data_IF_122552982708
#
_entry.id   IF_122552982708
#
_cell.length_a   1.000
_cell.length_b   1.000
_cell.length_c   1.000
_cell.angle_alpha   90.00
_cell.angle_beta   90.00
_cell.angle_gamma   90.00
#
_symmetry.space_group_name_H-M   'P 1'
#
loop_
_entity.id
_entity.type
_entity.pdbx_description
1 polymer ?
#
# COMPACT_ATOMS: atom_id res chain seq x y z
N UNK A 1 -16.97 9.88 -0.90
CA UNK A 1 -17.96 8.59 -1.56
C UNK A 1 -16.89 7.52 -1.90
N UNK A 2 -16.96 6.11 -1.04
CA UNK A 2 -15.99 5.14 -1.24
C UNK A 2 -16.51 4.14 -2.78
N UNK A 3 -15.25 4.16 -3.60
CA UNK A 3 -14.85 2.78 -4.03
C UNK A 3 -14.49 1.63 -4.11
N UNK A 4 -14.78 0.45 -4.40
CA UNK A 4 -14.46 -1.02 -3.83
C UNK A 4 -13.66 -0.88 -5.59
N UNK A 5 -12.25 -0.76 -5.41
CA UNK A 5 -11.31 -1.22 -6.19
C UNK A 5 -11.35 -2.69 -6.57
N UNK A 6 -11.45 -3.55 -5.76
CA UNK A 6 -11.18 -5.28 -6.40
C UNK A 6 -10.67 -5.78 -5.31
N UNK A 7 -10.89 -7.20 -5.45
CA UNK A 7 -9.86 -8.04 -4.52
C UNK A 7 -9.19 -9.06 -5.29
N UNK A 8 -8.05 -8.92 -5.33
CA UNK A 8 -6.78 -9.61 -5.69
C UNK A 8 -6.44 -10.25 -4.69
N UNK A 9 -6.47 -12.40 -5.97
CA UNK A 9 -5.63 -12.97 -5.17
C UNK A 9 -4.28 -12.62 -5.08
N UNK A 10 -3.64 -13.31 -3.92
CA UNK A 10 -1.52 -12.96 -3.31
C UNK A 10 -1.38 -14.48 -3.72
N UNK A 11 -1.02 -14.78 -4.93
CA UNK A 11 -0.01 -16.11 -5.57
C UNK A 11 1.18 -15.80 -4.70
N UNK A 12 1.77 -17.00 -3.89
CA UNK A 12 3.06 -17.33 -3.09
C UNK A 12 3.09 -16.67 -1.85
N UNK A 13 3.68 -16.19 -1.53
CA UNK A 13 4.58 -15.51 -0.14
C UNK A 13 3.50 -14.39 0.51
N UNK A 14 3.02 -14.30 1.58
CA UNK A 14 2.69 -13.11 1.59
C UNK A 14 3.61 -11.59 2.47
N UNK A 15 4.75 -11.70 1.74
CA UNK A 15 5.40 -10.86 2.14
C UNK A 15 5.52 -9.57 1.65
N UNK A 16 5.66 -8.81 2.22
CA UNK A 16 5.68 -7.08 1.71
C UNK A 16 6.04 -6.47 0.48
N UNK A 17 7.21 -7.26 -0.16
CA UNK A 17 7.27 -7.31 -1.68
C UNK A 17 6.34 -7.84 -2.54
N UNK A 18 5.68 -9.07 -1.89
CA UNK A 18 4.81 -9.48 -2.98
C UNK A 18 3.58 -8.66 -2.86
N UNK A 19 2.70 -8.50 -1.86
CA UNK A 19 1.97 -7.30 -1.29
C UNK A 19 2.33 -6.06 -1.95
N UNK A 20 3.01 -5.98 -2.29
CA UNK A 20 3.53 -4.13 -2.92
C UNK A 20 3.67 -4.91 -4.62
N UNK A 21 4.38 -5.89 -5.02
CA UNK A 21 4.13 -5.83 -6.63
C UNK A 21 2.17 -6.11 -6.79
N UNK A 22 1.61 -6.13 -6.31
CA UNK A 22 0.11 -6.29 -6.65
C UNK A 22 -0.66 -5.05 -6.42
N UNK A 23 -0.46 -4.32 -5.27
CA UNK A 23 -0.92 -2.99 -5.49
C UNK A 23 -0.70 -1.58 -6.18
N UNK A 24 1.20 -2.12 -6.52
CA UNK A 24 1.75 -1.36 -7.31
C UNK A 24 1.17 -1.61 -9.02
N UNK A 25 0.60 -2.56 -9.59
CA UNK A 25 -0.26 -2.89 -10.62
C UNK A 25 -1.34 -2.56 -10.80
N UNK A 26 -2.24 -2.88 -9.72
CA UNK A 26 -3.12 -1.95 -9.38
C UNK A 26 -3.40 -0.72 -9.77
N UNK A 27 -2.25 0.13 -9.14
CA UNK A 27 -2.08 1.78 -9.01
C UNK A 27 -2.24 1.59 -10.74
N UNK A 28 -0.97 1.00 -11.33
CA UNK A 28 -0.68 1.39 -12.63
C UNK A 28 -2.08 1.34 -13.35
N UNK A 29 -2.60 -0.15 -13.42
CA UNK A 29 -3.93 -0.27 -14.52
C UNK A 29 -4.69 0.92 -14.24
N UNK A 30 -5.15 1.21 -13.18
CA UNK A 30 -6.09 2.26 -12.19
C UNK A 30 -5.99 3.51 -12.86
N UNK A 31 -4.20 3.76 -13.11
CA UNK A 31 -3.86 5.37 -13.34
C UNK A 31 -3.55 6.03 -12.67
N UNK A 32 -4.37 5.83 -11.39
CA UNK A 32 -4.47 6.16 -9.92
C UNK A 32 -2.80 7.35 -9.67
N UNK A 33 -1.77 6.60 -10.01
CA UNK A 33 -0.18 7.48 -10.12
C UNK A 33 -0.29 9.47 -10.77
N UNK A 34 -1.36 9.34 -11.75
CA UNK A 34 -0.90 10.69 -12.03
C UNK A 34 -2.51 11.74 -11.19
N UNK A 35 -2.75 11.21 -10.15
CA UNK A 35 -3.86 11.69 -9.58
C UNK A 35 -2.80 11.87 -8.00
N UNK A 36 -1.67 11.32 -7.90
CA UNK A 36 -1.02 10.85 -6.62
C UNK A 36 -1.66 9.99 -5.34
N UNK A 37 -1.23 9.59 -4.56
CA UNK A 37 -1.25 8.47 -3.83
C UNK A 37 -1.16 9.30 -2.55
N UNK A 38 -2.34 9.58 -1.21
CA UNK A 38 -1.86 10.30 -0.11
C UNK A 38 -1.05 9.47 1.03
N UNK A 39 -2.01 8.52 1.18
CA UNK A 39 -1.58 7.37 1.87
C UNK A 39 -2.40 5.74 2.12
N UNK A 40 -1.58 5.04 2.08
CA UNK A 40 -1.94 3.59 2.69
C UNK A 40 -2.75 3.34 4.29
N UNK A 41 -4.00 2.91 4.18
CA UNK A 41 -4.57 2.66 5.96
C UNK A 41 -4.58 1.07 5.74
N UNK A 42 -4.02 0.27 6.64
CA UNK A 42 -3.92 -1.03 7.01
C UNK A 42 -3.58 -1.49 8.18
N UNK A 43 -4.08 -2.34 8.21
CA UNK A 43 -3.86 -3.69 10.15
C UNK A 43 -2.44 -3.21 9.99
N UNK A 44 -2.18 -3.67 11.45
CA UNK A 44 -1.09 -3.57 12.16
C UNK A 44 -0.01 -4.67 11.89
N UNK A 45 0.23 -5.11 10.93
CA UNK A 45 1.34 -6.37 10.41
C UNK A 45 2.44 -5.25 10.46
N UNK A 46 3.59 -6.55 10.66
CA UNK A 46 4.69 -6.39 10.40
C UNK A 46 5.23 -6.43 8.50
N UNK A 47 4.66 -7.46 7.80
CA UNK A 47 4.54 -7.41 6.11
C UNK A 47 3.53 -6.08 5.54
N UNK A 48 3.12 -5.26 5.93
CA UNK A 48 2.72 -3.93 5.58
C UNK A 48 3.86 -2.83 5.87
N UNK A 49 4.85 -2.88 6.99
CA UNK A 49 6.04 -2.33 6.62
C UNK A 49 6.45 -2.56 5.69
N UNK A 50 6.84 -3.25 5.55
CA UNK A 50 7.62 -3.67 4.48
C UNK A 50 7.12 -3.02 3.23
N UNK A 51 5.68 -3.60 3.11
CA UNK A 51 5.16 -3.45 2.03
C UNK A 51 4.95 -2.11 1.24
N UNK A 52 4.86 -1.07 2.33
CA UNK A 52 4.82 0.49 1.73
C UNK A 52 6.62 1.19 1.87
N UNK A 53 7.44 0.48 2.23
CA UNK A 53 8.73 0.73 1.70
C UNK A 53 8.91 0.07 0.39
N UNK A 54 8.69 -0.78 0.03
CA UNK A 54 8.85 -1.67 -1.28
C UNK A 54 7.99 -0.54 -2.71
N UNK A 55 7.00 -0.17 -2.22
CA UNK A 55 6.08 1.06 -3.00
C UNK A 55 6.82 2.17 -2.70
N UNK A 56 7.63 2.70 -1.94
CA UNK A 56 8.18 3.91 -1.70
C UNK A 56 9.35 3.53 -2.84
N UNK A 57 10.18 2.71 -3.25
CA UNK A 57 11.06 2.44 -4.52
C UNK A 57 10.51 2.21 -5.36
N UNK A 58 9.16 1.87 -5.46
CA UNK A 58 8.66 1.97 -7.16
C UNK A 58 7.92 3.21 -7.26
N UNK A 59 7.70 4.25 -6.43
CA UNK A 59 7.63 5.72 -6.19
C UNK A 59 8.75 6.51 -6.94
N UNK A 60 9.47 5.92 -6.44
CA UNK A 60 11.16 6.79 -6.50
C UNK A 60 11.81 6.45 -7.83
N UNK A 61 11.46 5.47 -8.50
CA UNK A 61 11.80 4.54 -9.91
C UNK A 61 11.09 5.42 -11.32
N UNK A 62 9.75 6.33 -10.57
CA UNK A 62 9.26 6.70 -11.38
C UNK A 62 9.32 8.69 -11.25
N UNK A 63 9.48 8.88 -10.27
CA UNK A 63 10.53 10.54 -10.33
C UNK A 63 8.73 10.81 -9.14
N UNK A 64 8.19 10.22 -8.83
CA UNK A 64 7.04 10.74 -7.65
C UNK A 64 7.57 10.70 -6.38
N UNK A 65 7.25 11.60 -5.47
CA UNK A 65 7.58 11.67 -4.27
C UNK A 65 6.48 11.45 -3.00
N UNK A 66 7.20 10.26 -2.84
CA UNK A 66 6.28 9.49 -2.00
C UNK A 66 7.08 8.85 -0.64
N UNK A 67 6.66 9.16 0.82
CA UNK A 67 6.99 8.83 1.73
C UNK A 67 6.40 7.81 2.96
N UNK A 68 7.24 6.64 2.78
CA UNK A 68 6.35 5.29 3.32
C UNK A 68 5.99 5.73 5.19
N UNK A 69 7.20 6.67 5.39
CA UNK A 69 6.94 7.00 6.92
C UNK A 69 5.79 8.03 7.01
N UNK A 70 5.18 8.65 6.27
CA UNK A 70 4.18 9.60 6.03
C UNK A 70 3.13 9.62 5.67
N UNK A 71 3.00 7.93 4.55
CA UNK A 71 2.17 7.86 4.26
C UNK A 71 1.19 6.58 4.19
N UNK A 72 1.62 6.28 5.43
CA UNK A 72 1.53 4.64 6.32
C UNK A 72 0.45 5.01 7.52
N UNK A 73 -0.57 4.56 7.37
CA UNK A 73 -1.96 4.31 8.53
C UNK A 73 -2.03 3.72 9.15
N UNK A 74 -2.31 3.19 10.10
CA UNK A 74 -2.97 1.90 10.92
C UNK A 74 -4.66 2.04 10.74
N UNK A 75 -5.21 0.98 10.42
CA UNK A 75 -6.67 0.81 10.67
C UNK A 75 -7.10 1.07 12.25
N UNK A 76 -7.71 2.50 12.04
CA UNK A 76 -7.85 2.74 13.56
C UNK A 76 -9.09 1.20 14.81
N UNK A 77 -9.71 0.49 13.77
CA UNK A 77 -10.40 -0.76 14.93
C UNK A 77 -9.81 -1.52 15.70
N UNK A 78 -7.86 -2.41 14.57
CA UNK A 78 -7.30 -2.96 14.98
C UNK A 78 -6.22 -1.92 15.83
N UNK A 79 -6.01 -0.87 16.12
CA UNK A 79 -5.17 -0.27 17.10
C UNK A 79 -5.69 0.16 18.02
N UNK A 80 -7.52 0.17 18.22
CA UNK A 80 -8.54 0.18 19.66
C UNK A 80 -8.55 -1.40 19.94
N UNK A 81 -7.85 -2.39 19.30
CA UNK A 81 -8.48 -3.63 20.05
C UNK A 81 -7.15 -4.66 20.79
N UNK A 82 -5.75 -3.48 20.15
CA UNK A 82 -4.41 -3.50 20.88
C UNK A 82 -3.66 -2.94 21.78
N UNK A 83 -5.37 -1.91 22.42
CA UNK A 83 -4.63 -0.97 23.22
C UNK A 83 -5.58 -1.30 24.96
#
# INVERSE_FOLDING_TARGET
>A
EELLIGFWEIDGEHSGENLAEVVWETLVLLQVLEHSVIAFVMDNTSNNDTMVKALQAEFEGRNINFSACHSRLWCMPHTIHLA
#
